data_IF_871801320603
#
_entry.id   IF_871801320603
#
_cell.length_a   1.000
_cell.length_b   1.000
_cell.length_c   1.000
_cell.angle_alpha   90.00
_cell.angle_beta   90.00
_cell.angle_gamma   90.00
#
_symmetry.space_group_name_H-M   'P 1'
#
loop_
_entity.id
_entity.type
_entity.pdbx_description
1 polymer ?
#
# COMPACT_ATOMS: atom_id res chain seq x y z
N UNK A 1 -32.22 17.26 49.67
CA UNK A 1 -31.50 16.39 49.94
C UNK A 1 -31.48 15.31 49.02
N UNK A 2 -31.17 15.33 48.20
CA UNK A 2 -30.71 14.66 47.31
C UNK A 2 -29.32 14.70 46.20
N UNK A 3 -28.75 13.27 46.95
CA UNK A 3 -27.41 13.00 46.80
C UNK A 3 -27.49 11.58 46.70
N UNK A 4 -27.17 11.10 45.55
CA UNK A 4 -26.52 9.71 45.37
C UNK A 4 -26.61 8.29 44.74
N UNK A 5 -27.32 8.50 43.67
CA UNK A 5 -27.61 7.41 43.01
C UNK A 5 -26.98 6.83 41.76
N UNK A 6 -25.69 8.02 41.16
CA UNK A 6 -25.33 8.03 39.62
C UNK A 6 -23.63 7.40 39.81
N UNK A 7 -23.37 6.77 40.90
CA UNK A 7 -21.59 6.68 40.71
C UNK A 7 -22.02 4.96 41.13
N UNK A 8 -22.85 4.47 41.16
CA UNK A 8 -22.54 3.03 40.88
C UNK A 8 -22.04 1.77 39.91
N UNK A 9 -23.09 2.19 38.62
CA UNK A 9 -23.56 1.83 37.72
C UNK A 9 -21.59 2.45 36.25
N UNK A 10 -21.34 3.63 36.43
CA UNK A 10 -20.41 4.84 35.93
C UNK A 10 -19.19 3.91 35.97
N UNK A 11 -19.29 3.03 37.16
CA UNK A 11 -17.81 2.64 38.18
C UNK A 11 -17.45 1.05 37.22
N UNK A 12 -19.04 0.67 37.55
CA UNK A 12 -18.80 -1.13 36.69
C UNK A 12 -18.82 -0.76 35.31
N UNK A 13 -19.08 -0.31 34.61
CA UNK A 13 -18.91 0.16 33.07
C UNK A 13 -17.23 0.68 32.65
N UNK A 14 -17.05 1.51 33.75
CA UNK A 14 -15.46 2.14 32.88
C UNK A 14 -14.83 0.70 33.96
N UNK A 15 -15.33 0.08 34.91
CA UNK A 15 -14.01 -1.46 35.39
C UNK A 15 -14.43 -2.55 34.04
N UNK A 16 -15.22 -2.41 33.50
CA UNK A 16 -15.55 -3.39 32.39
C UNK A 16 -15.05 -2.93 31.12
N UNK A 17 -14.94 -1.42 30.66
CA UNK A 17 -13.96 -1.38 29.97
C UNK A 17 -12.53 -1.21 29.80
N UNK A 18 -11.95 -1.01 31.04
CA UNK A 18 -10.67 -1.16 31.85
C UNK A 18 -10.67 -2.20 31.21
N UNK A 19 -11.15 -3.26 31.96
CA UNK A 19 -10.58 -5.15 31.88
C UNK A 19 -10.80 -5.62 30.55
N UNK A 20 -11.85 -5.02 29.76
CA UNK A 20 -11.15 -5.18 27.99
C UNK A 20 -10.28 -4.55 27.43
N UNK A 21 -9.67 -3.42 27.88
CA UNK A 21 -8.70 -2.67 27.48
C UNK A 21 -7.73 -3.80 28.00
N UNK A 22 -7.70 -4.44 29.04
CA UNK A 22 -6.48 -5.16 29.79
C UNK A 22 -6.34 -6.59 29.12
N UNK A 23 -7.50 -6.76 28.92
CA UNK A 23 -7.58 -8.61 27.74
C UNK A 23 -6.86 -7.91 26.54
N UNK A 24 -7.26 -6.69 25.81
CA UNK A 24 -6.52 -6.01 24.76
C UNK A 24 -5.05 -5.42 24.61
N UNK A 25 -4.80 -4.91 25.91
CA UNK A 25 -3.32 -5.11 25.95
C UNK A 25 -2.13 -6.18 26.51
N UNK A 26 -3.05 -7.44 26.80
CA UNK A 26 -2.37 -8.45 27.03
C UNK A 26 -1.74 -8.50 25.17
N UNK A 27 -0.31 -8.65 24.90
CA UNK A 27 0.24 -8.77 23.62
C UNK A 27 -0.19 -10.42 23.78
N UNK A 28 -0.38 -11.41 22.75
CA UNK A 28 -0.70 -12.57 22.14
C UNK A 28 0.06 -13.17 21.93
N UNK A 29 1.33 -12.97 22.84
CA UNK A 29 2.94 -13.50 23.25
C UNK A 29 2.41 -15.22 22.85
N UNK A 30 1.90 -16.45 22.04
CA UNK A 30 2.08 -17.78 22.47
C UNK A 30 3.50 -18.88 22.11
N UNK A 31 3.72 -19.20 23.16
CA UNK A 31 4.60 -20.50 23.49
C UNK A 31 4.64 -21.42 23.31
N UNK A 32 4.85 -22.58 22.31
CA UNK A 32 4.57 -23.22 22.07
C UNK A 32 6.21 -24.90 22.49
N UNK A 33 5.68 -25.84 23.17
CA UNK A 33 7.41 -26.10 22.88
C UNK A 33 6.68 -27.67 22.57
N UNK A 34 7.38 -28.26 20.99
CA UNK A 34 7.40 -29.54 20.89
C UNK A 34 8.18 -30.58 20.71
N UNK A 35 8.69 -31.24 20.65
CA UNK A 35 8.84 -32.97 20.81
C UNK A 35 9.35 -33.10 19.46
N UNK A 36 10.71 -32.75 18.74
CA UNK A 36 11.35 -33.30 17.69
C UNK A 36 12.22 -34.50 17.49
N UNK A 37 12.20 -34.81 16.59
CA UNK A 37 13.30 -35.99 15.89
C UNK A 37 14.29 -35.43 15.00
N UNK A 38 15.51 -34.69 15.52
CA UNK A 38 16.33 -34.39 14.32
C UNK A 38 16.41 -34.94 13.51
N UNK A 39 17.69 -34.84 12.67
CA UNK A 39 18.56 -35.19 11.38
C UNK A 39 19.30 -36.19 12.25
N UNK A 40 19.98 -36.24 13.27
CA UNK A 40 20.96 -37.22 13.61
C UNK A 40 19.94 -38.22 14.06
N UNK A 41 19.02 -38.45 14.39
CA UNK A 41 17.69 -38.99 15.15
C UNK A 41 17.59 -38.97 16.63
N UNK A 42 18.24 -38.05 17.25
CA UNK A 42 18.22 -37.80 18.49
C UNK A 42 16.45 -36.83 18.85
N UNK A 43 16.24 -36.82 19.77
CA UNK A 43 15.05 -36.50 20.30
C UNK A 43 14.80 -34.91 21.33
N UNK A 44 14.98 -33.82 20.27
CA UNK A 44 14.86 -32.49 21.25
C UNK A 44 13.58 -31.64 21.69
N UNK A 45 13.72 -31.26 22.04
CA UNK A 45 12.61 -30.06 22.57
C UNK A 45 13.08 -28.60 21.72
N UNK A 46 11.65 -28.12 21.05
CA UNK A 46 12.31 -27.14 20.08
C UNK A 46 11.04 -25.96 20.53
N UNK A 47 11.25 -25.23 20.97
CA UNK A 47 10.52 -23.96 21.84
C UNK A 47 10.50 -22.90 20.30
N UNK A 48 9.12 -22.51 20.02
CA UNK A 48 8.34 -21.78 19.07
C UNK A 48 7.57 -20.89 20.16
N UNK A 49 8.05 -19.58 19.35
CA UNK A 49 7.14 -18.39 20.09
C UNK A 49 6.85 -17.26 18.63
N UNK A 50 5.36 -16.77 18.78
CA UNK A 50 4.90 -16.36 18.18
C UNK A 50 4.64 -15.16 18.89
N UNK A 51 5.44 -13.48 18.29
CA UNK A 51 4.72 -12.56 18.94
C UNK A 51 3.97 -11.82 17.29
N UNK A 52 2.29 -11.85 16.94
CA UNK A 52 1.45 -11.21 17.05
C UNK A 52 1.42 -9.41 16.45
N UNK A 53 2.13 -9.20 17.29
CA UNK A 53 1.87 -7.24 17.46
C UNK A 53 3.20 -7.24 16.55
N UNK A 54 4.18 -7.80 16.65
CA UNK A 54 5.93 -7.43 16.13
C UNK A 54 5.79 -7.67 14.90
N UNK A 55 4.47 -8.63 14.51
CA UNK A 55 4.98 -9.82 13.19
C UNK A 55 6.17 -10.90 13.29
N UNK A 56 6.81 -11.46 14.44
CA UNK A 56 7.63 -12.11 14.35
C UNK A 56 7.64 -13.31 14.81
N UNK A 57 8.52 -14.41 14.50
CA UNK A 57 8.55 -15.48 14.86
C UNK A 57 9.74 -15.74 15.53
N UNK A 58 9.97 -16.68 16.82
CA UNK A 58 11.19 -17.19 17.04
C UNK A 58 11.22 -18.61 17.43
N UNK A 59 12.24 -19.44 17.41
CA UNK A 59 12.33 -21.09 16.98
C UNK A 59 14.01 -21.26 17.92
N UNK A 60 14.01 -22.41 18.88
CA UNK A 60 14.97 -22.51 19.51
C UNK A 60 14.86 -24.25 19.75
N UNK A 61 16.47 -24.65 19.37
CA UNK A 61 16.23 -25.96 19.75
C UNK A 61 17.92 -26.15 20.03
N UNK A 62 18.37 -27.23 20.42
CA UNK A 62 19.70 -27.87 21.14
C UNK A 62 19.85 -29.36 20.24
N UNK A 63 20.96 -29.00 19.12
CA UNK A 63 21.51 -30.40 18.50
C UNK A 63 22.50 -31.56 19.34
N UNK A 64 22.37 -33.09 18.67
CA UNK A 64 22.92 -33.56 19.84
C UNK A 64 24.39 -33.19 19.94
N UNK A 65 25.36 -32.06 18.91
CA UNK A 65 26.51 -32.04 20.01
C UNK A 65 26.67 -30.92 20.86
N UNK A 66 25.80 -30.32 21.31
CA UNK A 66 24.94 -29.68 22.35
C UNK A 66 24.83 -28.26 21.88
N UNK A 67 25.14 -27.64 20.91
CA UNK A 67 25.16 -26.14 19.80
C UNK A 67 23.41 -26.01 20.26
N UNK A 68 23.11 -24.48 20.45
CA UNK A 68 22.15 -24.27 21.22
C UNK A 68 21.82 -23.32 19.53
N UNK A 69 20.45 -23.41 19.27
CA UNK A 69 20.12 -22.45 17.53
C UNK A 69 18.81 -21.99 18.20
N UNK A 70 19.17 -20.66 18.08
CA UNK A 70 17.91 -20.11 17.95
C UNK A 70 18.20 -18.93 16.64
N UNK A 71 16.93 -19.54 16.37
CA UNK A 71 16.26 -18.64 14.83
C UNK A 71 14.82 -17.64 14.60
N UNK A 72 14.94 -16.53 14.29
CA UNK A 72 14.07 -15.42 14.61
C UNK A 72 14.17 -15.08 13.22
N UNK A 73 12.61 -14.93 12.92
CA UNK A 73 11.82 -14.43 11.40
C UNK A 73 10.92 -13.36 11.24
N UNK A 74 11.70 -11.93 11.56
CA UNK A 74 11.13 -10.26 11.43
C UNK A 74 10.47 -10.53 10.06
N UNK A 75 9.16 -10.33 10.03
CA UNK A 75 8.52 -10.22 8.55
C UNK A 75 8.20 -8.83 8.64
N UNK A 76 7.83 -8.18 9.27
CA UNK A 76 7.52 -6.97 9.25
C UNK A 76 8.87 -6.26 8.48
N UNK A 77 10.62 -6.34 8.67
CA UNK A 77 11.61 -6.01 8.08
C UNK A 77 12.22 -6.91 6.87
N UNK A 78 11.10 -8.13 6.88
CA UNK A 78 11.73 -9.00 6.09
C UNK A 78 13.10 -9.79 6.43
N UNK A 79 13.30 -9.68 7.38
CA UNK A 79 14.93 -10.19 7.98
C UNK A 79 14.72 -11.75 8.69
N UNK A 80 15.72 -12.51 7.86
CA UNK A 80 15.65 -13.97 9.54
C UNK A 80 17.15 -13.96 9.75
N UNK A 81 17.12 -14.18 11.43
CA UNK A 81 18.51 -14.10 12.18
C UNK A 81 18.55 -15.64 12.47
N UNK A 82 20.09 -15.77 12.60
CA UNK A 82 20.06 -17.26 12.69
C UNK A 82 21.49 -16.51 14.05
N UNK A 83 21.26 -17.31 15.11
CA UNK A 83 22.43 -17.29 16.23
C UNK A 83 22.72 -19.26 16.56
N UNK A 84 23.96 -19.23 16.52
CA UNK A 84 24.33 -20.88 17.02
C UNK A 84 25.14 -20.29 18.27
N UNK A 85 24.74 -20.95 19.72
CA UNK A 85 25.87 -20.81 20.25
C UNK A 85 26.68 -22.66 20.55
N UNK A 86 27.96 -22.36 20.24
CA UNK A 86 28.34 -23.32 20.16
C UNK A 86 30.01 -23.55 21.06
N UNK A 87 29.47 -24.49 21.53
CA UNK A 87 30.24 -25.02 23.01
C UNK A 87 31.72 -25.15 23.14
N UNK A 88 32.57 -24.02 23.73
CA UNK A 88 33.69 -24.14 23.44
C UNK A 88 34.70 -25.14 23.85
N UNK A 89 35.68 -25.44 23.72
CA UNK A 89 36.98 -26.29 24.42
C UNK A 89 37.44 -26.03 25.56
N UNK A 90 37.02 -25.74 26.73
CA UNK A 90 37.69 -25.19 27.87
C UNK A 90 39.40 -25.90 28.06
N UNK A 91 39.48 -27.12 27.61
CA UNK A 91 40.84 -27.75 27.77
C UNK A 91 41.76 -26.81 26.77
N UNK A 92 41.46 -26.04 25.81
CA UNK A 92 41.94 -25.42 24.99
C UNK A 92 42.70 -24.21 25.54
N UNK A 93 41.74 -23.51 26.58
CA UNK A 93 41.68 -22.32 27.19
C UNK A 93 40.43 -21.47 26.36
N UNK A 94 39.43 -22.12 25.16
CA UNK A 94 38.54 -21.50 24.91
C UNK A 94 37.69 -20.74 26.09
N UNK A 95 36.68 -19.93 25.70
CA UNK A 95 35.42 -19.40 26.50
C UNK A 95 34.33 -20.42 26.45
N UNK A 96 33.66 -20.45 27.31
CA UNK A 96 32.29 -21.92 27.89
C UNK A 96 31.67 -21.83 26.41
N UNK A 97 31.71 -20.83 25.80
CA UNK A 97 30.65 -20.97 24.35
C UNK A 97 31.32 -19.72 23.47
N UNK A 98 31.32 -19.85 22.08
CA UNK A 98 31.19 -19.11 20.91
C UNK A 98 30.23 -18.79 20.50
N UNK A 99 30.00 -17.29 20.15
CA UNK A 99 28.27 -17.01 19.21
C UNK A 99 28.83 -16.91 18.30
N UNK A 100 28.00 -17.25 17.18
CA UNK A 100 27.90 -16.81 15.64
C UNK A 100 26.74 -16.39 15.67
N UNK A 101 26.55 -15.35 14.73
CA UNK A 101 25.07 -14.90 14.25
C UNK A 101 25.37 -14.74 12.29
N UNK A 102 24.25 -14.84 12.06
CA UNK A 102 23.79 -14.72 10.73
C UNK A 102 22.60 -14.34 9.90
N UNK A 103 22.78 -12.98 9.62
CA UNK A 103 21.36 -11.91 9.16
C UNK A 103 21.50 -12.18 7.57
N UNK A 104 20.03 -12.86 7.43
CA UNK A 104 20.04 -12.61 5.86
C UNK A 104 18.80 -12.29 5.82
N UNK A 105 18.56 -11.92 4.53
CA UNK A 105 16.82 -11.40 3.90
C UNK A 105 15.88 -12.72 4.24
N UNK A 106 14.71 -12.50 4.63
CA UNK A 106 13.14 -13.37 4.80
C UNK A 106 12.64 -13.93 3.04
N UNK A 107 12.26 -14.62 2.49
CA UNK A 107 11.71 -15.00 1.65
C UNK A 107 10.14 -15.24 1.79
N UNK A 108 8.98 -14.74 0.82
CA UNK A 108 8.10 -15.21 1.28
C UNK A 108 8.13 -17.05 1.19
N UNK A 109 6.92 -17.31 2.08
CA UNK A 109 7.06 -18.50 1.86
C UNK A 109 7.87 -19.74 2.62
N UNK A 110 8.88 -19.36 3.33
CA UNK A 110 10.04 -19.97 3.92
C UNK A 110 9.88 -20.79 5.41
N UNK A 111 8.67 -19.91 5.90
CA UNK A 111 8.30 -19.87 7.26
C UNK A 111 6.76 -19.84 7.40
N UNK A 112 5.68 -20.45 8.64
CA UNK A 112 4.54 -20.25 8.53
C UNK A 112 4.63 -18.76 9.17
N UNK A 113 3.69 -17.93 8.66
CA UNK A 113 3.78 -16.28 9.43
C UNK A 113 3.19 -16.18 10.65
N UNK A 114 3.45 -15.41 11.56
CA UNK A 114 3.41 -15.24 12.98
C UNK A 114 1.90 -15.56 13.37
N UNK A 115 0.85 -15.13 12.59
CA UNK A 115 -0.14 -15.27 13.19
C UNK A 115 -0.82 -16.52 13.01
N UNK A 116 -0.45 -17.21 12.36
CA UNK A 116 -0.50 -18.76 12.08
C UNK A 116 -0.14 -19.03 12.70
N UNK A 117 1.44 -19.18 13.32
CA UNK A 117 1.95 -20.09 14.90
C UNK A 117 1.27 -19.89 16.01
N UNK A 118 0.77 -18.33 15.78
CA UNK A 118 0.25 -18.05 17.42
C UNK A 118 -1.11 -18.71 17.49
N UNK A 119 -1.60 -19.32 16.72
CA UNK A 119 -2.75 -20.17 16.98
C UNK A 119 -2.59 -21.64 16.92
N UNK A 120 -1.09 -21.77 16.90
CA UNK A 120 -1.05 -23.57 16.80
C UNK A 120 -1.16 -24.03 18.29
N UNK A 121 -1.69 -25.19 18.48
CA UNK A 121 -1.93 -25.94 19.62
C UNK A 121 -1.56 -27.22 19.82
N UNK A 122 -0.82 -27.65 20.68
CA UNK A 122 -0.72 -29.48 20.87
C UNK A 122 -1.86 -29.92 21.80
N UNK A 123 -2.49 -30.74 21.32
CA UNK A 123 -3.61 -31.74 21.88
C UNK A 123 -2.34 -33.11 22.79
N UNK A 124 -1.23 -33.22 22.54
CA UNK A 124 -0.49 -34.38 23.14
C UNK A 124 0.73 -33.75 23.60
N UNK A 125 1.07 -33.06 24.19
CA UNK A 125 2.60 -32.53 24.80
C UNK A 125 3.93 -33.52 24.54
N UNK A 126 3.34 -34.71 24.66
CA UNK A 126 4.32 -36.08 24.89
C UNK A 126 4.65 -36.84 23.50
N UNK A 127 4.06 -35.94 22.10
CA UNK A 127 4.06 -36.54 21.26
C UNK A 127 5.35 -36.42 20.53
N UNK A 128 5.88 -37.06 19.33
CA UNK A 128 7.03 -37.09 19.22
C UNK A 128 6.75 -36.51 17.88
N UNK A 129 7.01 -35.05 16.91
CA UNK A 129 7.01 -34.87 15.84
C UNK A 129 8.07 -35.53 14.68
N UNK A 130 7.19 -35.48 13.49
CA UNK A 130 8.63 -35.58 12.42
C UNK A 130 7.97 -34.91 11.23
N UNK A 131 9.34 -34.41 10.50
CA UNK A 131 8.96 -33.46 9.63
C UNK A 131 8.29 -34.30 8.38
N UNK A 132 6.72 -33.82 7.98
CA UNK A 132 6.10 -34.22 6.77
C UNK A 132 7.10 -34.27 5.37
N UNK A 133 7.65 -33.33 5.37
CA UNK A 133 9.06 -32.69 4.46
C UNK A 133 10.25 -32.83 4.90
N UNK A 134 11.13 -33.76 4.08
CA UNK A 134 12.82 -33.81 4.38
C UNK A 134 13.43 -32.52 3.52
N UNK A 135 13.24 -31.17 3.43
CA UNK A 135 14.07 -30.09 2.76
C UNK A 135 15.86 -30.51 2.73
N UNK A 136 16.64 -30.46 1.29
CA UNK A 136 18.31 -30.75 1.15
C UNK A 136 18.41 -29.17 1.89
N UNK A 137 20.32 -30.08 2.27
CA UNK A 137 20.44 -28.65 2.54
C UNK A 137 20.86 -27.59 1.46
N UNK A 138 20.45 -25.93 2.44
CA UNK A 138 20.99 -25.05 1.55
C UNK A 138 22.37 -24.13 1.86
N UNK A 139 23.37 -24.22 1.03
CA UNK A 139 24.88 -23.92 0.90
C UNK A 139 24.07 -21.61 0.90
N UNK A 140 24.55 -21.18 2.30
CA UNK A 140 24.72 -19.85 1.84
C UNK A 140 26.42 -19.62 2.27
N UNK A 141 27.32 -18.37 1.59
CA UNK A 141 28.40 -17.45 1.63
C UNK A 141 28.07 -16.14 2.64
N UNK A 142 28.50 -16.41 3.65
CA UNK A 142 28.24 -15.01 4.33
C UNK A 142 29.71 -14.48 4.55
N UNK A 143 29.80 -13.83 3.51
CA UNK A 143 31.45 -12.74 3.49
C UNK A 143 31.33 -11.89 4.42
N UNK A 144 30.28 -11.12 4.52
CA UNK A 144 30.02 -9.42 5.10
C UNK A 144 29.77 -9.38 6.54
N UNK A 145 30.67 -8.98 7.42
CA UNK A 145 30.36 -8.69 9.01
C UNK A 145 29.69 -7.69 8.72
N UNK A 146 28.68 -7.46 9.68
CA UNK A 146 27.56 -6.84 10.68
C UNK A 146 28.19 -6.12 11.78
N UNK A 147 28.42 -4.84 11.75
CA UNK A 147 28.29 -4.11 12.77
C UNK A 147 27.26 -3.82 13.90
N UNK A 148 27.19 -4.83 14.43
CA UNK A 148 26.02 -4.45 15.60
C UNK A 148 25.41 -3.06 16.18
N UNK A 149 26.29 -2.23 16.27
CA UNK A 149 25.70 -1.13 16.89
C UNK A 149 24.55 0.01 16.16
N UNK A 150 24.67 -0.65 14.40
CA UNK A 150 24.18 -0.27 13.31
C UNK A 150 22.92 -1.20 13.22
N UNK A 151 23.32 -2.44 13.44
CA UNK A 151 22.41 -3.69 12.95
C UNK A 151 20.71 -3.02 13.44
N UNK A 152 20.59 -2.24 14.63
CA UNK A 152 19.09 -2.33 14.65
C UNK A 152 18.26 -1.52 13.36
N UNK A 153 19.14 -1.01 12.52
CA UNK A 153 18.45 -0.32 11.03
C UNK A 153 17.48 -1.55 9.91
N UNK A 154 18.34 -2.89 10.16
CA UNK A 154 18.21 -4.22 9.67
C UNK A 154 16.83 -4.33 10.28
N UNK A 155 17.20 -4.90 11.62
CA UNK A 155 16.07 -5.43 12.82
C UNK A 155 15.92 -5.02 13.97
N UNK A 156 15.64 -4.67 14.61
CA UNK A 156 15.60 -4.57 15.99
C UNK A 156 15.16 -6.06 17.18
N UNK A 157 15.51 -6.91 16.29
CA UNK A 157 16.04 -8.39 17.31
C UNK A 157 17.34 -8.52 16.90
N UNK A 158 18.30 -7.91 16.62
CA UNK A 158 19.19 -8.47 16.14
C UNK A 158 20.21 -7.96 17.23
N UNK A 159 20.12 -7.09 17.73
CA UNK A 159 20.40 -6.19 18.97
C UNK A 159 20.76 -7.64 19.78
N UNK A 160 19.80 -7.85 20.25
CA UNK A 160 19.29 -9.06 21.76
C UNK A 160 19.61 -10.57 21.04
N UNK A 161 19.46 -10.22 20.05
CA UNK A 161 20.15 -12.10 19.73
C UNK A 161 21.30 -12.38 19.26
N UNK A 162 22.38 -11.27 18.53
CA UNK A 162 23.27 -11.50 17.98
C UNK A 162 24.32 -10.92 19.04
N UNK A 163 23.99 -10.27 20.53
CA UNK A 163 25.19 -9.96 21.46
C UNK A 163 26.11 -10.32 22.15
N UNK A 164 25.58 -12.03 22.08
CA UNK A 164 27.02 -12.92 22.45
C UNK A 164 28.16 -13.51 21.35
N UNK A 165 27.38 -12.76 20.49
CA UNK A 165 28.64 -13.54 19.12
C UNK A 165 29.48 -12.11 19.21
N UNK A 166 29.47 -10.94 19.29
CA UNK A 166 30.34 -10.00 19.56
C UNK A 166 30.39 -9.69 18.22
N UNK A 167 32.11 -9.91 17.50
CA UNK A 167 31.99 -9.43 16.17
C UNK A 167 32.23 -10.26 14.92
N UNK A 168 31.29 -11.58 15.12
CA UNK A 168 31.05 -12.77 14.28
C UNK A 168 29.84 -12.64 14.27
N UNK A 169 29.44 -11.73 13.36
CA UNK A 169 27.68 -11.26 12.71
C UNK A 169 28.14 -11.21 11.19
N UNK A 170 27.66 -11.96 10.43
CA UNK A 170 27.60 -11.79 9.13
C UNK A 170 26.57 -12.02 8.17
N UNK A 171 26.65 -11.32 7.13
CA UNK A 171 25.61 -11.30 6.14
C UNK A 171 26.45 -11.67 4.62
N UNK A 172 25.13 -11.76 3.47
CA UNK A 172 25.38 -12.40 2.16
C UNK A 172 25.61 -10.86 1.47
N UNK A 173 26.47 -10.81 0.74
CA UNK A 173 26.52 -9.24 -0.02
C UNK A 173 25.61 -9.03 -0.78
N UNK A 174 24.57 -10.36 -1.21
CA UNK A 174 23.50 -9.98 -2.22
C UNK A 174 22.25 -9.39 -1.33
N UNK A 175 22.28 -9.78 0.02
CA UNK A 175 21.16 -9.20 1.06
C UNK A 175 22.10 -7.60 1.23
N UNK A 176 22.55 -7.48 2.01
CA UNK A 176 23.26 -5.98 1.94
C UNK A 176 22.94 -5.15 0.21
N UNK A 177 23.42 -5.46 -0.69
CA UNK A 177 23.26 -5.08 -2.09
C UNK A 177 21.63 -4.67 -2.40
N UNK A 178 21.07 -6.02 -1.75
CA UNK A 178 19.27 -5.62 -1.60
C UNK A 178 19.26 -4.42 -0.94
N UNK A 179 19.60 -4.70 0.37
CA UNK A 179 18.79 -3.76 1.60
C UNK A 179 19.30 -1.75 1.19
N UNK A 180 20.97 -2.00 0.94
CA UNK A 180 20.83 -0.82 -0.23
C UNK A 180 19.65 -0.08 -1.18
N UNK A 181 19.84 -0.97 -2.08
CA UNK A 181 18.91 -0.36 -3.41
C UNK A 181 17.56 -0.09 -2.78
N UNK A 182 17.11 -0.62 -1.61
CA UNK A 182 15.80 -0.43 -1.47
C UNK A 182 16.07 0.97 -1.00
N UNK A 183 17.06 1.17 0.07
CA UNK A 183 17.00 2.33 0.77
C UNK A 183 17.35 3.61 -0.34
N UNK A 184 18.44 3.34 -1.48
CA UNK A 184 18.32 4.41 -2.18
C UNK A 184 17.11 4.77 -2.99
N UNK A 185 16.26 3.60 -3.68
CA UNK A 185 15.00 3.84 -4.33
C UNK A 185 13.86 4.75 -3.31
N UNK A 186 14.19 4.49 -1.74
CA UNK A 186 13.10 5.23 -1.08
C UNK A 186 13.41 6.58 -1.24
N UNK A 187 14.81 6.86 -0.53
CA UNK A 187 15.11 8.04 -0.99
C UNK A 187 15.37 8.93 -2.08
N UNK A 188 15.21 8.74 -3.26
CA UNK A 188 14.60 8.94 -4.59
C UNK A 188 13.50 8.89 -4.89
N UNK A 189 12.59 8.22 -4.03
CA UNK A 189 10.99 8.60 -4.40
C UNK A 189 10.83 9.63 -3.42
N UNK A 190 11.26 10.16 -2.04
CA UNK A 190 10.82 11.19 -1.38
C UNK A 190 11.30 12.47 -2.10
N UNK A 191 12.69 12.47 -2.49
CA UNK A 191 13.37 13.35 -3.46
C UNK A 191 12.20 13.76 -4.40
N UNK A 192 11.99 12.48 -5.31
CA UNK A 192 11.02 13.01 -6.30
C UNK A 192 10.27 13.14 -5.86
N UNK A 193 9.28 13.23 -5.25
CA UNK A 193 7.60 13.28 -5.11
C UNK A 193 7.97 15.11 -4.29
N UNK A 194 8.64 15.24 -3.45
CA UNK A 194 8.80 16.44 -3.07
C UNK A 194 9.35 17.59 -4.37
N UNK A 195 10.36 16.77 -5.09
CA UNK A 195 10.34 17.92 -6.02
C UNK A 195 9.57 18.19 -7.10
N UNK A 196 8.71 17.34 -7.21
CA UNK A 196 7.13 17.36 -8.23
C UNK A 196 6.16 18.17 -7.60
N UNK A 197 6.33 18.01 -6.36
CA UNK A 197 5.20 19.08 -5.59
C UNK A 197 5.74 20.53 -5.35
N UNK A 198 6.81 20.93 -5.56
CA UNK A 198 7.40 22.66 -6.02
C UNK A 198 7.51 22.22 -7.36
N UNK A 199 7.64 21.61 -8.20
CA UNK A 199 7.48 21.91 -9.52
C UNK A 199 6.02 22.27 -9.81
N UNK A 200 4.89 21.48 -9.21
CA UNK A 200 3.39 22.03 -9.60
C UNK A 200 3.02 23.46 -8.78
N UNK A 201 3.70 23.13 -7.48
CA UNK A 201 3.25 24.45 -7.08
C UNK A 201 3.87 25.99 -7.94
N UNK A 202 5.21 25.75 -8.10
CA UNK A 202 5.64 26.75 -8.66
C UNK A 202 5.09 26.32 -10.27
N UNK A 203 4.91 26.03 -10.93
CA UNK A 203 3.83 26.20 -11.92
C UNK A 203 2.59 26.81 -11.79
N UNK A 204 1.48 26.76 -10.79
CA UNK A 204 0.47 27.23 -10.33
C UNK A 204 1.03 28.87 -9.75
N UNK A 205 2.16 29.23 -8.97
CA UNK A 205 2.52 30.33 -9.55
C UNK A 205 3.38 31.33 -10.32
N UNK A 206 3.16 30.28 -11.00
CA UNK A 206 3.88 31.22 -12.34
C UNK A 206 2.57 31.76 -13.18
N UNK A 207 1.62 30.59 -13.17
CA UNK A 207 -0.15 30.94 -14.26
C UNK A 207 -0.48 31.85 -13.43
N UNK A 208 -0.77 32.29 -11.69
CA UNK A 208 -1.27 33.35 -10.95
C UNK A 208 -0.50 34.57 -11.64
N UNK A 209 0.72 34.47 -11.53
CA UNK A 209 1.71 35.68 -11.93
C UNK A 209 0.87 36.23 -13.49
N UNK A 210 1.11 35.37 -13.97
CA UNK A 210 0.63 35.45 -15.74
C UNK A 210 -0.72 35.78 -16.05
N UNK A 211 -1.48 34.86 -15.40
CA UNK A 211 -3.08 35.61 -15.75
C UNK A 211 -3.54 36.02 -14.38
N UNK A 212 -2.66 37.02 -13.80
CA UNK A 212 -3.09 38.21 -13.03
C UNK A 212 -5.04 38.26 -12.61
N UNK A 213 -5.28 38.31 -14.24
CA UNK A 213 -6.56 38.57 -14.48
C UNK A 213 -7.66 37.79 -14.04
N UNK A 214 -7.17 36.49 -13.98
CA UNK A 214 -7.95 35.36 -13.64
C UNK A 214 -8.33 35.14 -12.15
N UNK A 215 -9.34 34.38 -12.25
CA UNK A 215 -9.39 33.54 -10.96
C UNK A 215 -8.14 32.81 -10.25
N UNK A 216 -8.00 32.72 -9.40
CA UNK A 216 -6.75 31.39 -8.90
C UNK A 216 -7.42 30.32 -8.80
N UNK A 217 -8.89 30.00 -8.63
CA UNK A 217 -9.00 28.41 -9.49
C UNK A 217 -8.81 28.37 -10.85
N UNK A 218 -9.14 29.21 -11.73
CA UNK A 218 -8.85 29.49 -13.21
C UNK A 218 -7.70 28.59 -13.34
N UNK A 219 -6.64 29.18 -12.46
CA UNK A 219 -4.89 28.38 -12.54
C UNK A 219 -4.82 27.49 -12.23
N UNK A 220 -5.65 27.44 -10.95
CA UNK A 220 -5.58 25.76 -10.50
C UNK A 220 -5.50 24.84 -11.53
N UNK A 221 -6.87 25.13 -12.02
CA UNK A 221 -7.97 24.21 -13.29
C UNK A 221 -6.83 23.66 -14.59
N UNK A 222 -5.86 25.25 -15.02
CA UNK A 222 -5.20 24.89 -15.62
C UNK A 222 -3.88 23.93 -15.52
N UNK A 223 -3.23 23.89 -14.47
CA UNK A 223 -2.63 22.54 -13.69
C UNK A 223 -3.30 21.57 -13.16
N UNK A 224 -4.58 21.44 -13.17
CA UNK A 224 -4.80 20.23 -13.39
C UNK A 224 -5.39 19.35 -14.53
N UNK A 225 -5.68 20.52 -15.67
CA UNK A 225 -5.88 19.77 -17.39
C UNK A 225 -4.51 19.58 -17.41
N UNK A 226 -3.46 20.44 -17.30
CA UNK A 226 -2.18 20.13 -17.87
C UNK A 226 -1.26 18.57 -17.20
N UNK A 227 -1.64 18.49 -15.66
CA UNK A 227 -1.66 17.30 -15.09
C UNK A 227 -2.25 16.33 -15.72
N UNK A 228 -4.06 15.90 -15.95
CA UNK A 228 -4.09 14.98 -16.85
C UNK A 228 -4.09 14.58 -18.24
N UNK A 229 -3.87 15.63 -18.78
CA UNK A 229 -3.10 15.31 -20.00
C UNK A 229 -1.45 14.58 -19.86
N UNK A 230 -1.02 14.98 -19.50
CA UNK A 230 0.44 14.55 -18.82
C UNK A 230 0.44 12.60 -18.61
N UNK A 231 -0.50 12.45 -17.50
CA UNK A 231 -0.56 11.53 -16.58
C UNK A 231 -0.87 10.75 -17.93
N UNK A 232 -2.29 11.12 -18.68
CA UNK A 232 -3.01 10.14 -19.42
C UNK A 232 -1.77 9.87 -20.59
N UNK A 233 -0.79 10.42 -21.46
CA UNK A 233 -0.17 10.26 -22.03
C UNK A 233 1.35 9.49 -21.78
N UNK A 234 1.72 9.75 -20.36
CA UNK A 234 2.65 8.87 -20.10
C UNK A 234 2.33 7.20 -19.64
N UNK A 235 0.97 7.22 -19.03
CA UNK A 235 0.35 5.96 -18.46
C UNK A 235 0.07 5.09 -20.04
N UNK A 236 -0.43 5.45 -20.42
CA UNK A 236 -1.10 5.01 -22.16
C UNK A 236 0.57 4.63 -22.74
N UNK A 237 1.83 4.88 -22.55
CA UNK A 237 3.00 4.87 -23.32
C UNK A 237 3.57 3.46 -22.23
N UNK A 238 3.03 3.79 -21.03
CA UNK A 238 3.58 2.93 -19.83
C UNK A 238 2.65 1.25 -20.00
N UNK A 239 1.30 1.46 -20.74
CA UNK A 239 0.32 0.26 -21.18
C UNK A 239 0.81 -0.09 -22.22
N UNK A 240 1.07 0.46 -23.13
CA UNK A 240 0.00 -0.03 -24.23
C UNK A 240 1.91 0.01 -24.94
N UNK A 241 3.01 0.53 -24.48
CA UNK A 241 4.39 0.40 -25.46
C UNK A 241 5.03 0.08 -24.37
N UNK A 242 5.76 0.32 -23.08
CA UNK A 242 6.71 0.18 -22.17
C UNK A 242 6.27 -1.27 -21.58
N UNK A 243 5.27 -1.51 -21.11
CA UNK A 243 4.74 -3.01 -20.25
C UNK A 243 5.31 -2.81 -18.90
N UNK A 244 5.21 -4.00 -18.48
CA UNK A 244 4.01 -5.14 -18.68
C UNK A 244 2.81 -4.75 -18.69
N UNK A 245 1.82 -5.78 -19.36
CA UNK A 245 0.64 -5.45 -19.63
C UNK A 245 -0.26 -5.38 -18.58
N UNK A 246 -1.15 -4.77 -17.90
CA UNK A 246 -1.89 -4.53 -16.42
C UNK A 246 -2.86 -5.87 -16.12
N UNK A 247 -3.27 -6.37 -17.21
CA UNK A 247 -4.57 -7.44 -17.55
C UNK A 247 -3.76 -8.82 -16.93
N UNK A 248 -2.49 -8.90 -17.32
CA UNK A 248 -1.42 -10.26 -17.41
C UNK A 248 -0.54 -10.32 -16.11
N UNK A 249 -0.22 -9.08 -16.22
CA UNK A 249 0.74 -9.21 -15.36
C UNK A 249 0.65 -8.32 -13.89
N UNK A 250 -0.88 -8.17 -13.06
CA UNK A 250 -0.81 -7.40 -11.51
C UNK A 250 0.15 -8.36 -10.93
N UNK A 251 0.46 -7.64 -9.87
CA UNK A 251 1.81 -7.74 -8.52
C UNK A 251 3.32 -8.01 -9.36
N UNK A 252 4.00 -6.75 -10.27
CA UNK A 252 4.90 -7.41 -10.82
C UNK A 252 5.93 -6.00 -9.71
N UNK A 253 7.05 -6.09 -10.24
CA UNK A 253 7.85 -5.33 -9.58
C UNK A 253 7.78 -4.07 -10.04
N UNK A 254 7.95 -2.35 -9.89
CA UNK A 254 7.90 -1.38 -10.36
C UNK A 254 8.93 -0.99 -11.68
N UNK A 255 8.58 -0.49 -12.34
CA UNK A 255 9.59 -0.26 -13.26
C UNK A 255 10.02 1.09 -12.87
N UNK A 256 11.36 1.65 -13.52
CA UNK A 256 11.67 3.17 -12.85
C UNK A 256 10.47 3.90 -13.75
N UNK A 257 10.48 3.81 -15.43
CA UNK A 257 9.06 4.84 -15.48
C UNK A 257 7.45 4.70 -15.14
N UNK A 258 7.14 3.38 -14.51
CA UNK A 258 6.46 3.53 -13.60
C UNK A 258 6.33 4.51 -12.40
N UNK A 259 7.45 3.88 -11.25
CA UNK A 259 8.03 4.90 -10.34
C UNK A 259 7.58 6.45 -10.89
N UNK A 260 8.11 7.13 -11.93
CA UNK A 260 8.55 8.28 -12.26
C UNK A 260 7.23 8.92 -12.49
N UNK A 261 6.07 7.95 -13.00
CA UNK A 261 4.80 8.51 -13.35
C UNK A 261 3.75 8.77 -12.44
N UNK A 262 4.32 7.92 -11.45
CA UNK A 262 3.39 7.36 -9.83
C UNK A 262 4.51 9.19 -8.96
N UNK A 263 5.61 9.07 -9.17
CA UNK A 263 5.67 10.26 -8.21
C UNK A 263 4.97 11.73 -8.79
N UNK A 264 5.15 11.70 -10.31
CA UNK A 264 4.94 13.09 -10.85
C UNK A 264 3.32 13.01 -10.37
N UNK A 265 3.05 11.80 -10.45
CA UNK A 265 1.42 12.34 -10.27
C UNK A 265 1.01 12.75 -8.54
N UNK A 266 1.84 11.94 -7.91
CA UNK A 266 1.77 12.05 -5.96
C UNK A 266 1.95 13.32 -5.96
N UNK A 267 2.86 13.97 -6.53
CA UNK A 267 3.32 15.33 -6.33
C UNK A 267 2.20 16.65 -6.63
N UNK A 268 1.29 16.13 -7.61
CA UNK A 268 0.20 17.03 -8.46
C UNK A 268 -1.09 16.60 -7.21
N UNK A 269 -1.19 15.29 -6.80
CA UNK A 269 -2.55 15.09 -5.71
C UNK A 269 -2.14 15.49 -4.76
N UNK A 270 -0.86 15.56 -4.19
CA UNK A 270 -0.73 16.51 -2.66
C UNK A 270 -1.11 18.08 -2.98
N UNK A 271 -0.49 18.62 -3.41
CA UNK A 271 -0.66 19.46 -4.09
C UNK A 271 -2.27 20.01 -4.46
N UNK A 272 -3.09 19.31 -5.20
CA UNK A 272 -4.53 19.71 -5.55
C UNK A 272 -5.56 19.79 -4.51
N UNK A 273 -4.94 18.71 -3.65
CA UNK A 273 -5.73 18.27 -2.44
C UNK A 273 -5.65 19.86 -1.25
N UNK A 274 -4.42 19.81 -1.26
CA UNK A 274 -3.97 20.99 -0.35
C UNK A 274 -5.02 22.32 -0.78
N UNK A 275 -5.07 22.24 -1.97
CA UNK A 275 -5.97 23.62 -2.98
C UNK A 275 -7.03 23.69 -2.68
N UNK A 276 -7.62 22.53 -2.71
CA UNK A 276 -9.41 22.33 -2.54
C UNK A 276 -9.28 21.87 -1.50
N UNK A 277 -9.05 21.34 -0.09
CA UNK A 277 -9.05 21.40 1.25
C UNK A 277 -8.71 23.23 1.64
N UNK A 278 -7.88 24.42 1.31
CA UNK A 278 -7.67 25.43 1.48
C UNK A 278 -8.81 26.68 0.92
N UNK A 279 -9.28 26.02 -0.13
CA UNK A 279 -9.94 26.83 -0.82
C UNK A 279 -11.72 26.41 -0.90
N UNK A 280 -11.68 25.21 -0.38
CA UNK A 280 -13.18 24.65 0.14
C UNK A 280 -14.06 24.21 -1.49
N UNK A 281 -13.33 24.29 -2.67
CA UNK A 281 -14.00 24.12 -4.05
C UNK A 281 -14.67 22.95 -4.03
N UNK A 282 -13.92 21.83 -3.43
CA UNK A 282 -14.83 20.09 -4.16
C UNK A 282 -15.81 19.47 -2.86
N UNK A 283 -16.25 18.39 -3.39
CA UNK A 283 -17.37 17.98 -2.53
C UNK A 283 -16.81 16.53 -1.77
N UNK A 284 -16.93 16.14 -0.39
CA UNK A 284 -16.34 15.10 0.07
C UNK A 284 -16.15 13.93 -0.89
N UNK A 285 -17.13 13.21 -1.55
CA UNK A 285 -16.54 12.00 -2.47
C UNK A 285 -15.43 12.70 -3.04
N UNK A 286 -14.94 13.68 -3.73
CA UNK A 286 -13.52 14.04 -4.79
C UNK A 286 -12.51 13.87 -3.71
N UNK A 287 -13.11 14.46 -2.56
CA UNK A 287 -11.97 14.64 -1.47
C UNK A 287 -11.34 13.70 -1.62
N UNK A 288 -12.20 12.41 -0.61
CA UNK A 288 -12.33 10.80 -0.37
C UNK A 288 -11.38 10.19 -1.67
N UNK A 289 -11.90 10.30 -2.95
CA UNK A 289 -11.33 9.84 -4.17
C UNK A 289 -9.46 10.40 -4.24
N UNK A 290 -8.79 11.63 -4.03
CA UNK A 290 -7.96 12.05 -4.19
C UNK A 290 -6.70 11.54 -2.88
N UNK A 291 -7.73 11.29 -1.80
CA UNK A 291 -6.98 11.11 -0.51
C UNK A 291 -6.73 9.20 -0.65
N UNK A 292 -7.96 8.74 -1.44
CA UNK A 292 -7.21 7.05 -1.65
C UNK A 292 -6.16 6.82 -3.07
N UNK A 293 -6.40 7.63 -3.89
CA UNK A 293 -5.32 7.93 -5.28
C UNK A 293 -4.08 8.37 -4.24
N UNK A 294 -3.67 9.40 -3.26
CA UNK A 294 -2.49 9.69 -2.84
C UNK A 294 -2.18 7.94 -2.14
N UNK A 295 -3.17 7.76 -1.07
CA UNK A 295 -2.68 6.22 0.04
C UNK A 295 -2.70 5.05 -1.17
N UNK A 296 -2.86 5.02 -2.09
CA UNK A 296 -3.10 4.13 -3.61
C UNK A 296 -0.98 4.09 -4.06
N UNK A 297 -0.88 4.87 -4.26
CA UNK A 297 0.34 5.79 -4.74
C UNK A 297 1.59 5.38 -4.15
N UNK A 298 1.26 6.14 -2.74
CA UNK A 298 2.21 5.58 -1.33
C UNK A 298 2.28 4.01 -0.86
N UNK A 299 1.39 3.57 -0.96
CA UNK A 299 1.29 2.10 -1.22
C UNK A 299 2.22 1.65 -1.92
N UNK A 300 2.17 1.53 -3.11
CA UNK A 300 2.48 1.21 -4.07
C UNK A 300 3.76 1.67 -4.67
N UNK A 301 4.57 2.72 -4.13
CA UNK A 301 5.77 3.39 -4.29
C UNK A 301 6.71 2.50 -2.85
N UNK A 302 5.94 2.40 -1.72
CA UNK A 302 6.79 2.01 -0.07
C UNK A 302 6.98 0.10 -0.96
N UNK A 303 6.20 -0.41 -1.17
CA UNK A 303 6.38 -1.94 -1.83
C UNK A 303 6.89 -2.21 -2.37
N UNK A 304 7.25 -1.29 -3.54
CA UNK A 304 8.26 -1.67 -4.93
C UNK A 304 7.28 -2.57 -5.72
N UNK A 305 6.15 -2.89 -5.70
CA UNK A 305 5.08 -3.73 -6.52
C UNK A 305 3.88 -3.23 -6.76
N UNK A 306 3.41 -3.53 -7.77
CA UNK A 306 2.00 -3.13 -8.32
C UNK A 306 1.76 -1.84 -9.28
N UNK A 307 3.33 -1.68 -9.53
CA UNK A 307 3.14 0.13 -10.31
C UNK A 307 2.38 0.06 -11.51
N UNK A 308 2.54 -1.33 -12.13
CA UNK A 308 1.32 -1.09 -13.42
C UNK A 308 -0.03 -1.43 -13.15
N UNK A 309 -0.66 -2.07 -11.88
CA UNK A 309 -2.09 -1.65 -11.25
C UNK A 309 -1.97 -0.24 -11.37
N UNK A 310 -0.84 0.47 -10.33
CA UNK A 310 -1.34 1.43 -10.02
C UNK A 310 -0.99 3.26 -11.45
N UNK A 311 -0.38 2.48 -12.28
CA UNK A 311 -0.22 3.60 -13.82
C UNK A 311 -1.86 3.32 -14.78
N UNK A 312 -1.93 1.91 -14.74
CA UNK A 312 -3.55 1.54 -15.10
C UNK A 312 -4.91 2.54 -14.19
N UNK A 313 -4.83 2.38 -13.18
CA UNK A 313 -5.93 3.10 -11.67
C UNK A 313 -5.77 4.74 -12.67
N UNK A 314 -4.56 5.26 -12.77
CA UNK A 314 -4.37 6.32 -12.66
C UNK A 314 -4.65 6.56 -14.42
N UNK A 315 -4.21 5.94 -15.20
CA UNK A 315 -4.99 6.13 -16.83
C UNK A 315 -6.37 6.09 -16.40
N UNK A 316 -7.22 5.42 -16.08
CA UNK A 316 -8.47 4.98 -16.32
C UNK A 316 -9.05 6.15 -15.37
N UNK A 317 -8.65 6.51 -14.86
CA UNK A 317 -9.37 7.68 -13.63
C UNK A 317 -9.13 9.30 -14.19
N UNK A 318 -7.86 9.12 -14.98
CA UNK A 318 -7.39 10.86 -15.38
C UNK A 318 -7.89 10.67 -16.86
N UNK A 319 -8.47 10.04 -17.77
CA UNK A 319 -8.81 10.21 -19.04
C UNK A 319 -9.80 10.57 -19.28
N UNK A 320 -10.66 11.07 -18.11
CA UNK A 320 -11.90 11.41 -18.11
C UNK A 320 -11.72 13.22 -17.48
N UNK A 321 -10.62 13.71 -17.18
CA UNK A 321 -10.18 14.96 -16.10
C UNK A 321 -10.17 16.13 -17.33
N UNK A 322 -9.25 15.40 -18.32
CA UNK A 322 -9.19 17.25 -19.26
C UNK A 322 -10.65 17.00 -20.03
N UNK A 323 -11.91 16.59 -20.14
CA UNK A 323 -13.51 16.87 -20.16
C UNK A 323 -14.15 17.27 -19.08
N UNK A 324 -13.48 16.74 -17.88
CA UNK A 324 -13.90 17.77 -16.65
C UNK A 324 -13.59 19.38 -16.50
N UNK A 325 -12.32 19.31 -16.79
CA UNK A 325 -11.64 20.97 -16.57
C UNK A 325 -11.58 21.49 -17.75
N UNK A 326 -12.70 20.98 -19.05
CA UNK A 326 -12.88 21.88 -20.40
C UNK A 326 -14.55 22.21 -20.34
N UNK A 327 -15.17 21.57 -19.63
CA UNK A 327 -16.93 21.18 -19.17
C UNK A 327 -16.74 22.86 -18.13
N UNK A 328 -15.85 22.67 -17.27
CA UNK A 328 -15.46 23.94 -16.18
C UNK A 328 -15.44 25.20 -17.22
N UNK A 329 -14.49 25.20 -17.92
CA UNK A 329 -14.06 26.39 -18.34
C UNK A 329 -14.96 26.90 -19.77
N UNK A 330 -15.90 25.67 -20.30
CA UNK A 330 -16.78 26.15 -20.49
C UNK A 330 -18.19 26.73 -20.16
N UNK A 331 -18.46 26.46 -18.81
CA UNK A 331 -19.28 27.47 -18.28
C UNK A 331 -18.85 28.76 -17.31
N UNK A 332 -17.84 28.93 -17.36
CA UNK A 332 -16.68 30.01 -16.96
C UNK A 332 -16.99 30.99 -17.91
N UNK A 333 -16.55 30.70 -19.28
CA UNK A 333 -16.75 31.36 -20.62
C UNK A 333 -18.18 31.93 -21.03
N UNK A 334 -18.85 31.09 -20.21
CA UNK A 334 -20.74 31.24 -20.72
C UNK A 334 -20.82 30.44 -22.11
N UNK A 335 -19.73 29.95 -22.88
CA UNK A 335 -20.30 28.85 -23.96
C UNK A 335 -20.48 27.16 -23.46
N UNK A 336 -21.12 27.31 -22.26
CA UNK A 336 -21.48 25.65 -21.99
C UNK A 336 -23.17 25.55 -22.91
N UNK A 337 -23.74 26.57 -22.81
CA UNK A 337 -24.63 25.98 -23.78
C UNK A 337 -24.63 25.78 -25.09
N UNK A 338 -24.03 25.43 -26.25
CA UNK A 338 -23.66 25.26 -26.99
C UNK A 338 -23.09 24.24 -27.46
N UNK A 339 -23.09 23.26 -28.63
CA UNK A 339 -23.44 22.62 -28.92
C UNK A 339 -22.01 21.50 -28.35
N UNK A 340 -21.18 22.52 -28.27
CA UNK A 340 -19.74 22.13 -27.76
C UNK A 340 -19.77 21.61 -26.56
N UNK A 341 -20.68 22.12 -25.55
CA UNK A 341 -21.04 21.64 -24.42
C UNK A 341 -21.79 20.19 -24.11
N UNK A 342 -22.53 20.38 -24.97
CA UNK A 342 -23.12 19.00 -24.57
C UNK A 342 -22.51 17.76 -25.14
N UNK A 343 -21.47 18.10 -26.83
CA UNK A 343 -20.57 16.75 -26.57
C UNK A 343 -19.59 16.83 -25.90
N UNK A 344 -19.16 17.58 -25.10
CA UNK A 344 -17.95 17.52 -23.86
C UNK A 344 -18.57 16.44 -22.90
N UNK A 345 -20.09 16.76 -22.20
CA UNK A 345 -21.01 16.28 -21.65
C UNK A 345 -21.37 14.79 -21.98
N UNK A 346 -20.87 14.72 -23.32
CA UNK A 346 -21.52 13.10 -23.36
C UNK A 346 -20.34 12.65 -23.31
N UNK A 347 -19.31 12.89 -23.95
CA UNK A 347 -18.15 12.11 -24.36
C UNK A 347 -17.39 12.12 -22.64
N UNK A 348 -17.23 12.84 -21.89
CA UNK A 348 -17.55 12.38 -20.51
C UNK A 348 -17.93 11.47 -19.87
N UNK A 349 -19.35 11.19 -20.10
CA UNK A 349 -20.28 10.01 -20.06
C UNK A 349 -19.80 8.85 -20.05
N UNK A 350 -19.35 9.02 -21.67
CA UNK A 350 -19.04 7.60 -22.55
C UNK A 350 -17.85 7.29 -21.90
N UNK A 351 -16.88 7.78 -21.68
CA UNK A 351 -15.84 7.47 -21.75
C UNK A 351 -15.76 7.16 -19.80
N UNK A 352 -16.06 7.79 -19.38
CA UNK A 352 -16.35 7.44 -17.75
C UNK A 352 -17.28 6.14 -17.88
N UNK A 353 -18.59 5.34 -18.32
CA UNK A 353 -18.23 4.25 -17.98
C UNK A 353 -17.87 3.09 -18.70
N UNK A 354 -17.39 3.27 -20.06
CA UNK A 354 -16.31 2.77 -20.76
C UNK A 354 -14.92 2.32 -19.73
N UNK A 355 -14.38 2.89 -19.26
CA UNK A 355 -12.94 3.22 -18.35
C UNK A 355 -12.69 2.98 -16.91
N UNK A 356 -14.22 3.45 -16.68
CA UNK A 356 -13.84 2.80 -15.26
C UNK A 356 -14.95 1.95 -14.48
N UNK A 357 -15.78 1.90 -15.36
CA UNK A 357 -17.24 0.78 -15.15
C UNK A 357 -16.40 -0.58 -15.32
N UNK A 358 -16.51 -0.82 -16.64
CA UNK A 358 -16.01 -1.79 -17.79
C UNK A 358 -14.41 -2.00 -18.00
N UNK A 359 -14.03 -1.25 -18.31
CA UNK A 359 -12.32 -1.59 -18.04
C UNK A 359 -11.74 -1.84 -16.81
N UNK A 360 -12.09 -0.54 -15.93
CA UNK A 360 -12.06 -0.93 -14.41
C UNK A 360 -12.26 -1.84 -13.33
N UNK A 361 -13.82 -2.21 -14.13
CA UNK A 361 -13.68 -3.42 -13.32
C UNK A 361 -13.52 -5.00 -14.03
N UNK A 362 -12.76 -5.21 -15.05
CA UNK A 362 -12.29 -6.10 -15.54
C UNK A 362 -10.33 -6.64 -15.18
N UNK A 363 -10.33 -5.05 -14.81
CA UNK A 363 -9.14 -5.05 -14.31
C UNK A 363 -8.57 -5.28 -12.77
N UNK A 364 -10.01 -5.04 -12.12
CA UNK A 364 -10.05 -5.08 -10.70
C UNK A 364 -10.25 -6.73 -10.58
N UNK A 365 -10.63 -7.61 -11.70
CA UNK A 365 -11.42 -8.88 -12.08
C UNK A 365 -10.07 -9.67 -11.87
N UNK A 366 -8.70 -8.72 -12.86
CA UNK A 366 -7.71 -9.82 -12.84
C UNK A 366 -6.83 -9.67 -11.63
N UNK A 367 -7.05 -8.54 -11.25
CA UNK A 367 -6.14 -8.20 -9.76
C UNK A 367 -6.74 -9.04 -8.74
N UNK A 368 -7.45 -9.43 -8.39
CA UNK A 368 -8.48 -10.14 -7.57
C UNK A 368 -8.10 -11.68 -7.21
N UNK A 369 -8.26 -12.16 -8.33
CA UNK A 369 -8.10 -13.45 -9.13
C UNK A 369 -6.32 -13.58 -9.06
N UNK A 370 -5.69 -12.97 -9.34
CA UNK A 370 -4.10 -12.72 -9.62
C UNK A 370 -3.54 -13.43 -7.78
N UNK A 371 -2.41 -14.25 -7.39
CA UNK A 371 -1.67 -14.30 -6.08
C UNK A 371 -0.87 -13.24 -5.78
N UNK A 372 -0.20 -12.60 -7.04
CA UNK A 372 1.18 -11.83 -6.78
C UNK A 372 0.37 -10.71 -5.86
N UNK A 373 -0.19 -9.79 -5.82
CA UNK A 373 -0.82 -8.20 -5.61
C UNK A 373 -1.04 -8.71 -4.21
N UNK A 374 -0.37 -8.47 -3.19
CA UNK A 374 -0.70 -8.30 -1.92
C UNK A 374 -1.91 -8.11 -1.48
N UNK A 375 -2.37 -8.53 -0.09
CA UNK A 375 -3.86 -7.99 0.08
C UNK A 375 -4.50 -6.47 0.65
N UNK A 376 -3.57 -5.52 0.70
CA UNK A 376 -3.70 -4.28 1.26
C UNK A 376 -3.81 -3.69 -0.53
N UNK A 377 -3.54 -4.06 -1.49
CA UNK A 377 -3.35 -3.41 -2.91
C UNK A 377 -4.86 -3.96 -3.06
N UNK A 378 -5.14 -5.21 -2.88
CA UNK A 378 -6.59 -5.69 -3.42
C UNK A 378 -7.68 -4.70 -2.48
N UNK A 379 -7.40 -4.91 -1.77
CA UNK A 379 -8.85 -3.80 -0.90
C UNK A 379 -8.64 -1.94 -1.32
N UNK A 380 -7.59 -2.01 -1.53
CA UNK A 380 -7.33 -0.52 -2.23
C UNK A 380 -7.95 -0.46 -3.43
N UNK A 381 -8.26 -1.31 -4.71
CA UNK A 381 -8.39 -1.25 -5.61
C UNK A 381 -10.16 -1.77 -5.56
N UNK A 382 -10.21 -2.59 -4.82
CA UNK A 382 -12.04 -2.47 -4.34
C UNK A 382 -12.69 -1.22 -3.63
N UNK A 383 -11.76 -0.87 -3.44
CA UNK A 383 -11.76 0.89 -2.82
C UNK A 383 -12.37 1.63 -3.54
N UNK A 384 -11.46 2.16 -4.65
CA UNK A 384 -11.15 2.59 -5.33
C UNK A 384 -12.50 2.47 -6.55
N UNK A 385 -12.69 1.42 -6.54
CA UNK A 385 -13.88 0.81 -7.67
C UNK A 385 -15.24 1.06 -7.15
N UNK A 386 -15.39 0.86 -5.86
CA UNK A 386 -16.21 1.29 -5.01
C UNK A 386 -16.95 2.87 -5.15
N UNK A 387 -15.83 3.67 -5.29
CA UNK A 387 -16.08 4.95 -5.58
C UNK A 387 -16.21 5.82 -6.98
N UNK A 388 -16.13 4.63 -7.74
CA UNK A 388 -16.06 4.97 -9.46
C UNK A 388 -17.58 4.61 -9.22
N UNK A 389 -18.36 3.76 -8.95
CA UNK A 389 -19.55 3.14 -8.45
C UNK A 389 -20.79 4.28 -8.02
N UNK A 390 -19.94 5.27 -6.82
CA UNK A 390 -20.98 6.93 -6.25
C UNK A 390 -20.50 7.30 -7.32
N UNK A 391 -19.46 7.82 -7.89
CA UNK A 391 -19.70 9.04 -9.04
C UNK A 391 -20.33 8.04 -10.15
N UNK A 392 -20.99 7.24 -10.13
CA UNK A 392 -21.55 6.76 -11.64
C UNK A 392 -22.96 7.34 -11.21
N UNK A 393 -23.27 7.00 -9.58
CA UNK A 393 -25.08 7.31 -9.56
C UNK A 393 -24.83 9.03 -9.62
N UNK A 394 -23.93 9.87 -9.06
CA UNK A 394 -24.02 11.47 -9.30
C UNK A 394 -24.51 11.80 -10.58
N UNK A 395 -23.75 10.75 -11.77
CA UNK A 395 -23.87 11.47 -13.50
C UNK A 395 -24.84 10.54 -13.62
N UNK A 396 -25.19 9.47 -13.21
CA UNK A 396 -26.93 9.46 -13.51
C UNK A 396 -27.65 10.30 -13.65
N UNK A 397 -28.14 10.81 -12.32
CA UNK A 397 -28.33 11.82 -11.60
C UNK A 397 -28.60 13.52 -12.50
N UNK A 398 -27.50 13.39 -12.73
CA UNK A 398 -26.73 14.75 -13.11
C UNK A 398 -28.09 14.37 -15.02
N UNK A 399 -27.49 13.40 -15.62
CA UNK A 399 -27.72 12.91 -17.10
C UNK A 399 -29.34 13.00 -16.69
N UNK A 400 -30.43 12.24 -16.05
CA UNK A 400 -31.63 12.51 -16.01
C UNK A 400 -32.48 13.91 -15.98
N UNK A 401 -31.82 14.50 -14.93
CA UNK A 401 -32.09 16.11 -14.75
C UNK A 401 -31.57 16.71 -16.57
N UNK A 402 -30.60 16.67 -16.84
CA UNK A 402 -30.63 17.07 -18.10
C UNK A 402 -31.58 16.44 -19.05
N UNK A 403 -31.88 15.49 -19.18
CA UNK A 403 -32.78 14.88 -20.09
C UNK A 403 -34.30 15.33 -19.93
N UNK A 404 -34.82 16.07 -19.13
CA UNK A 404 -35.91 16.28 -18.53
C UNK A 404 -36.11 17.65 -18.77
N UNK A 405 -34.63 18.98 -18.85
CA UNK A 405 -34.89 19.64 -19.20
C UNK A 405 -34.78 19.96 -20.71
N UNK A 406 -34.32 19.20 -21.36
CA UNK A 406 -34.52 18.93 -22.94
C UNK A 406 -35.58 19.06 -23.48
N UNK A 407 -36.42 17.85 -22.60
CA UNK A 407 -38.01 17.18 -22.87
C UNK A 407 -38.78 18.58 -22.51
N UNK A 408 -38.66 19.52 -21.55
CA UNK A 408 -39.45 21.01 -21.78
C UNK A 408 -38.51 21.90 -22.19
N UNK A 409 -38.24 21.81 -22.58
CA UNK A 409 -37.43 22.35 -23.87
C UNK A 409 -38.12 22.24 -25.18
N UNK A 410 -38.10 21.18 -25.54
CA UNK A 410 -38.63 20.44 -26.81
C UNK A 410 -40.12 21.00 -26.83
N UNK A 411 -40.80 20.66 -25.78
CA UNK A 411 -42.01 20.71 -25.53
C UNK A 411 -42.86 21.89 -25.47
N UNK A 412 -41.76 23.22 -24.71
CA UNK A 412 -42.27 24.78 -25.11
C UNK A 412 -42.13 24.80 -26.56
N UNK A 413 -40.50 24.71 -27.62
CA UNK A 413 -41.01 24.74 -28.55
C UNK A 413 -42.31 24.29 -29.79
N UNK A 414 -42.32 23.45 -29.38
CA UNK A 414 -43.68 22.55 -30.10
C UNK A 414 -44.91 23.38 -29.71
N UNK A 415 -45.19 23.86 -28.57
CA UNK A 415 -46.31 24.50 -27.63
C UNK A 415 -46.34 25.86 -28.47
N UNK A 416 -44.95 26.94 -28.45
CA UNK A 416 -44.83 28.00 -29.56
C UNK A 416 -44.83 27.61 -30.80
N UNK A 417 -44.55 26.43 -31.23
CA UNK A 417 -44.40 26.36 -33.08
C UNK A 417 -46.40 26.29 -33.34
N UNK A 418 -46.97 25.76 -32.55
CA UNK A 418 -48.49 25.77 -32.86
C UNK A 418 -49.40 27.12 -32.58
N UNK A 419 -48.63 28.06 -32.12
CA UNK A 419 -49.30 29.45 -31.92
C UNK A 419 -49.30 30.61 -33.12
N UNK A 420 -48.25 29.57 -34.59
CA UNK A 420 -48.12 30.91 -35.60
C UNK A 420 -48.80 29.90 -36.53
N UNK A 421 -49.63 28.78 -36.72
CA UNK A 421 -50.65 28.49 -37.60
C UNK A 421 -51.98 28.74 -37.61
N UNK A 422 -52.32 30.00 -37.45
CA UNK A 422 -53.80 30.63 -37.71
C UNK A 422 -53.68 32.35 -37.50
N UNK A 423 -53.44 32.40 -38.83
CA UNK A 423 -54.07 34.31 -39.53
C UNK A 423 -53.96 33.97 -40.66
#
# INVERSE_FOLDING_TARGET
MFASCASAASARIVARLCALVLVVAAGLGSELRVRVRLSDGLVTEEVLEADSERDAISLEFKQGDGTLITYVADFKQNVKIFRALILGELERGQNQYQGLCFVSRLNRNEIIPSESMARLRQKNPQAIRLAEERRGLEQLTMSVAVNLSRAWQLSSHIHNMCSEAGEAIYTREADVKHWLDKEARMTAVVIGAVLSLSLWASLYCFLCGVNGSRSYEWNCRLVTLLHGILAVCITAYIGYVDGPWPFSYPGTKNTPLQISALVLSLGYFVFDMAWCVYFRTEGAVMLAHHTMSILGILLTLWLGESGIEGCAVLFGSEITNPLLQTRWFLKQTGKYGTRLGDAVDALFVLLFVAMRIFVGGAMLYCELVSPRPRFFIKCGGVAMYALSWVFLVDIVRFAMRKSEKWRDQREMADANGHGRKKD
#
